data_IF_410873438553
#
_entry.id   IF_410873438553
#
_cell.length_a   1.000
_cell.length_b   1.000
_cell.length_c   1.000
_cell.angle_alpha   90.00
_cell.angle_beta   90.00
_cell.angle_gamma   90.00
#
_symmetry.space_group_name_H-M   'P 1'
#
loop_
_entity.id
_entity.type
_entity.pdbx_description
1 polymer ?
#
# COMPACT_ATOMS: atom_id res chain seq x y z
N UNK A 1 -5.15 3.98 -19.37
CA UNK A 1 -5.05 4.05 -17.81
C UNK A 1 -3.88 5.48 -17.48
N UNK A 2 -3.68 5.42 -16.01
CA UNK A 2 -3.32 6.64 -15.50
C UNK A 2 -2.12 5.49 -15.07
N UNK A 3 -0.99 6.30 -15.12
CA UNK A 3 0.05 6.01 -14.69
C UNK A 3 0.73 5.91 -13.08
N UNK A 4 1.45 4.75 -12.76
CA UNK A 4 1.84 4.40 -11.55
C UNK A 4 1.51 6.02 -10.38
N UNK A 5 2.45 6.51 -11.19
CA UNK A 5 2.89 7.78 -10.02
C UNK A 5 1.93 8.84 -10.23
N UNK A 6 1.04 9.01 -11.06
CA UNK A 6 -0.42 10.05 -11.39
C UNK A 6 -0.98 8.95 -10.01
N UNK A 7 -1.57 7.82 -10.06
CA UNK A 7 -2.02 7.03 -8.86
C UNK A 7 -1.45 7.19 -7.24
N UNK A 8 -0.42 7.06 -7.19
CA UNK A 8 0.36 7.53 -6.01
C UNK A 8 0.27 8.75 -5.39
N UNK A 9 0.28 9.79 -6.53
CA UNK A 9 0.29 11.23 -6.52
C UNK A 9 -1.71 11.20 -6.00
N UNK A 10 -2.30 10.60 -6.22
CA UNK A 10 -4.07 10.97 -5.72
C UNK A 10 -4.36 9.74 -4.86
N UNK A 11 -3.21 8.85 -4.11
CA UNK A 11 -3.25 8.50 -2.77
C UNK A 11 -3.02 9.37 -1.88
N UNK A 12 -1.28 10.34 -1.87
CA UNK A 12 -1.22 10.81 -1.09
C UNK A 12 -1.69 12.24 -1.02
N UNK A 13 -2.77 12.70 -1.88
CA UNK A 13 -3.09 14.19 -2.09
C UNK A 13 -4.50 14.14 -0.71
N UNK A 14 -4.14 14.63 0.11
CA UNK A 14 -5.09 14.93 1.65
C UNK A 14 -6.57 15.59 1.02
N UNK A 15 -7.01 16.59 -0.49
CA UNK A 15 -8.16 16.78 -0.89
C UNK A 15 -8.75 15.92 -1.83
N UNK A 16 -7.84 14.57 -2.11
CA UNK A 16 -8.69 13.45 -2.92
C UNK A 16 -9.96 13.15 -1.87
N UNK A 17 -10.91 12.70 -2.47
CA UNK A 17 -12.37 11.89 -1.33
C UNK A 17 -11.25 10.89 -1.51
N UNK A 18 -11.77 10.39 0.51
CA UNK A 18 -11.50 9.38 1.05
C UNK A 18 -11.85 7.81 -0.74
N UNK A 19 -12.99 7.41 -1.13
CA UNK A 19 -13.01 6.85 -1.99
C UNK A 19 -12.28 6.59 -3.26
N UNK A 20 -11.69 8.06 -3.75
CA UNK A 20 -11.14 7.91 -4.92
C UNK A 20 -9.84 7.44 -4.01
N UNK A 21 -8.81 7.89 -3.29
CA UNK A 21 -8.03 7.17 -2.93
C UNK A 21 -7.55 5.71 -2.70
N UNK A 22 -8.83 5.02 -2.07
CA UNK A 22 -8.83 3.86 -1.81
C UNK A 22 -8.80 3.22 -3.46
N UNK A 23 -9.40 3.61 -4.67
CA UNK A 23 -9.34 3.19 -5.52
C UNK A 23 -7.99 3.50 -6.48
N UNK A 24 -7.53 4.44 -6.22
CA UNK A 24 -6.43 4.63 -6.96
C UNK A 24 -5.03 3.97 -6.05
N UNK A 25 -5.64 3.11 -5.32
CA UNK A 25 -4.78 1.88 -4.42
C UNK A 25 -5.30 0.65 -5.26
N UNK A 26 -6.02 0.18 -5.66
CA UNK A 26 -6.15 -0.96 -6.38
C UNK A 26 -6.20 -0.96 -7.84
N UNK A 27 -6.28 0.01 -8.02
CA UNK A 27 -5.80 0.47 -9.76
C UNK A 27 -4.09 0.54 -9.77
N UNK A 28 -3.68 1.06 -9.07
CA UNK A 28 -1.98 0.41 -8.59
C UNK A 28 -1.35 -1.01 -8.53
N UNK A 29 -2.69 -1.84 -7.62
CA UNK A 29 -2.69 -3.33 -7.99
C UNK A 29 -2.87 -4.00 -8.97
N UNK A 30 -3.71 -3.45 -9.96
CA UNK A 30 -4.27 -3.90 -11.05
C UNK A 30 -2.99 -3.26 -12.26
N UNK A 31 -2.04 -2.58 -11.93
CA UNK A 31 -0.87 -2.10 -12.76
C UNK A 31 0.65 -2.53 -12.39
N UNK A 32 0.50 -3.61 -11.31
CA UNK A 32 1.63 -4.22 -10.51
C UNK A 32 2.58 -3.34 -9.72
N UNK A 33 1.74 -2.26 -9.91
CA UNK A 33 2.90 -0.88 -8.91
C UNK A 33 3.41 -1.29 -7.35
N UNK A 34 4.34 -2.72 -7.46
CA UNK A 34 4.62 -3.16 -6.10
C UNK A 34 5.56 -1.84 -5.25
N UNK A 35 6.13 -1.37 -6.25
CA UNK A 35 7.27 -0.21 -5.43
C UNK A 35 6.57 0.82 -4.89
N UNK A 36 5.05 1.70 -5.33
CA UNK A 36 4.14 2.55 -5.05
C UNK A 36 3.47 2.06 -3.74
N UNK A 37 3.23 0.74 -4.14
CA UNK A 37 2.15 0.05 -3.09
C UNK A 37 2.73 -0.31 -1.59
N UNK A 38 4.03 -0.54 -1.51
CA UNK A 38 5.19 -0.75 -0.60
C UNK A 38 5.02 1.12 0.21
N UNK A 39 5.43 1.94 -0.41
CA UNK A 39 6.26 3.57 0.26
C UNK A 39 4.60 3.65 0.36
N UNK A 40 3.11 3.31 -0.05
CA UNK A 40 1.94 3.79 0.84
C UNK A 40 2.02 3.18 1.89
N UNK A 41 2.20 1.48 1.90
CA UNK A 41 2.43 0.83 3.14
C UNK A 41 2.83 1.33 4.71
N UNK A 42 4.33 1.94 4.02
CA UNK A 42 5.43 2.45 5.30
C UNK A 42 5.34 3.64 5.52
N UNK A 43 4.79 4.57 4.81
CA UNK A 43 4.47 5.85 4.93
C UNK A 43 3.43 6.15 6.12
N UNK A 44 4.29 7.18 7.19
CA UNK A 44 3.56 7.30 8.40
C UNK A 44 2.18 8.19 8.75
N UNK A 45 2.79 9.15 7.75
CA UNK A 45 1.80 10.55 7.11
C UNK A 45 0.04 9.90 6.86
N UNK A 46 0.04 8.77 6.41
CA UNK A 46 -0.63 7.63 5.38
C UNK A 46 -1.46 7.45 6.75
N UNK A 47 -3.20 7.68 6.58
CA UNK A 47 -4.07 6.98 7.55
C UNK A 47 -4.37 5.18 7.16
N UNK A 48 -3.99 4.64 8.85
CA UNK A 48 -4.07 3.49 8.87
C UNK A 48 -4.84 2.33 7.48
N UNK A 49 -6.10 2.74 7.16
CA UNK A 49 -6.86 2.11 6.52
C UNK A 49 -6.42 2.73 4.63
N UNK A 50 -5.36 3.40 4.53
CA UNK A 50 -4.37 2.94 3.36
C UNK A 50 -3.57 2.61 3.49
N UNK A 51 -2.43 2.58 4.16
CA UNK A 51 -1.32 1.83 4.56
C UNK A 51 -2.04 0.44 4.39
N UNK A 52 -2.78 -0.49 5.23
CA UNK A 52 -3.21 -1.91 5.23
C UNK A 52 -4.26 -2.25 4.02
N UNK A 53 -4.35 -1.15 3.33
CA UNK A 53 -4.97 -1.20 1.87
C UNK A 53 -3.96 -1.73 0.94
N UNK A 54 -3.08 -1.05 0.95
CA UNK A 54 -1.75 -1.24 0.25
C UNK A 54 -1.00 -2.23 0.63
N UNK A 55 -0.89 -3.51 1.99
CA UNK A 55 -0.52 -4.09 2.12
C UNK A 55 -1.14 -5.48 1.16
N UNK A 56 -2.72 -5.17 1.61
CA UNK A 56 -3.61 -6.22 1.32
C UNK A 56 -3.20 -6.24 -0.85
N UNK A 57 -3.24 -4.88 -1.19
CA UNK A 57 -2.89 -4.61 -2.78
C UNK A 57 -1.31 -5.69 -3.31
N UNK A 58 -0.40 -5.68 -2.26
CA UNK A 58 0.96 -6.58 -2.59
C UNK A 58 0.77 -7.87 -2.34
N UNK A 59 -0.35 -8.52 -1.36
CA UNK A 59 -0.48 -9.29 -1.65
C UNK A 59 -1.17 -9.78 -2.69
N UNK A 60 -2.19 -9.44 -3.13
CA UNK A 60 -2.86 -9.83 -4.85
C UNK A 60 -1.52 -9.71 -5.55
N UNK A 61 -0.54 -8.78 -5.46
CA UNK A 61 0.43 -8.93 -6.59
C UNK A 61 1.24 -9.99 -6.39
N UNK A 62 0.91 -10.98 -5.70
CA UNK A 62 1.92 -11.60 -5.18
C UNK A 62 3.67 -11.34 -4.92
N UNK A 63 3.74 -10.09 -3.80
CA UNK A 63 4.69 -9.72 -3.90
C UNK A 63 5.50 -9.93 -2.77
N UNK A 64 5.42 -11.49 -2.40
CA UNK A 64 5.58 -12.01 -1.18
C UNK A 64 6.97 -11.58 -0.57
N UNK A 65 8.07 -11.74 -0.94
CA UNK A 65 9.52 -10.98 -0.47
C UNK A 65 9.11 -9.55 -0.15
N UNK A 66 8.42 -8.78 -0.48
CA UNK A 66 8.21 -7.38 -0.09
C UNK A 66 7.49 -7.42 0.96
N UNK A 67 6.41 -8.33 1.16
CA UNK A 67 5.37 -8.71 2.49
C UNK A 67 6.25 -9.20 3.58
N UNK A 68 7.35 -10.19 3.30
CA UNK A 68 7.95 -11.01 4.32
C UNK A 68 9.42 -9.46 5.03
N UNK A 69 9.60 -8.64 4.14
CA UNK A 69 10.35 -7.56 4.36
C UNK A 69 9.92 -6.64 5.13
N UNK A 70 7.99 -6.47 4.86
CA UNK A 70 7.84 -5.81 5.71
C UNK A 70 7.33 -6.15 7.35
N UNK A 71 6.77 -7.31 6.94
CA UNK A 71 6.60 -8.40 7.97
C UNK A 71 7.85 -7.99 9.54
N UNK A 72 9.11 -7.74 8.77
CA UNK A 72 10.85 -7.79 10.08
C UNK A 72 10.53 -6.44 10.31
N UNK A 73 10.11 -5.41 9.31
CA UNK A 73 10.33 -4.27 9.58
C UNK A 73 9.86 -3.41 10.72
N UNK A 74 11.01 -3.30 11.81
CA UNK A 74 10.93 -2.98 13.09
C UNK A 74 10.24 -1.93 13.37
N UNK A 75 10.01 -0.39 12.18
CA UNK A 75 9.69 0.65 12.03
C UNK A 75 8.69 0.93 11.85
N UNK A 76 7.76 -0.43 11.44
CA UNK A 76 6.60 -0.26 10.90
C UNK A 76 5.67 -0.90 12.44
N UNK A 77 4.45 -0.58 12.17
CA UNK A 77 3.37 -0.74 13.59
C UNK A 77 3.30 -2.42 13.73
N UNK A 78 3.08 -2.76 14.73
CA UNK A 78 3.08 -4.43 15.12
C UNK A 78 1.67 -5.11 14.59
N UNK A 79 0.51 -3.99 14.16
CA UNK A 79 -0.29 -4.73 13.45
C UNK A 79 -0.04 -4.68 11.97
N UNK A 80 0.67 -3.88 11.19
CA UNK A 80 0.87 -3.22 9.91
C UNK A 80 1.65 -4.91 9.36
N UNK A 81 2.98 -4.87 10.51
CA UNK A 81 3.93 -6.49 10.29
C UNK A 81 2.98 -7.74 10.93
N UNK A 82 2.27 -7.57 11.46
CA UNK A 82 0.99 -8.97 11.69
C UNK A 82 0.53 -9.07 10.20
N UNK A 83 0.21 -8.22 9.70
CA UNK A 83 -0.62 -8.16 8.22
C UNK A 83 -0.45 -8.50 6.86
N UNK A 84 1.42 -8.00 7.27
CA UNK A 84 2.12 -8.47 6.55
C UNK A 84 2.64 -9.74 6.27
N UNK A 85 2.90 -10.14 7.15
CA UNK A 85 3.29 -11.59 7.45
C UNK A 85 2.04 -12.73 7.14
N UNK A 86 0.65 -12.16 7.07
CA UNK A 86 -0.57 -13.47 6.68
C UNK A 86 -0.81 -12.71 5.51
N UNK A 87 0.26 -12.41 4.77
CA UNK A 87 -0.16 -12.02 3.38
C UNK A 87 0.93 -12.26 2.46
N UNK A 88 1.78 -12.18 2.94
CA UNK A 88 3.45 -12.89 2.49
C UNK A 88 3.10 -14.58 2.22
#
# INVERSE_FOLDING_TARGET
>A
MPSPHSLFRTVVDANVPRQTRKTAIDELATAEATTQLRVIAVTSGLAGPYRRQALSALGQCGATDMLERLADDSSLHRSLRKQAKVLA
#
